data_IF_593258882294
#
_entry.id   IF_593258882294
#
_cell.length_a   1.000
_cell.length_b   1.000
_cell.length_c   1.000
_cell.angle_alpha   90.00
_cell.angle_beta   90.00
_cell.angle_gamma   90.00
#
_symmetry.space_group_name_H-M   'P 1'
#
loop_
_entity.id
_entity.type
_entity.pdbx_description
1 polymer ?
#
# COMPACT_ATOMS: atom_id res chain seq x y z
N UNK A 1 32.86 -1.97 4.73
CA UNK A 1 32.52 -1.92 4.70
C UNK A 1 31.71 -1.88 5.97
N UNK A 2 31.33 -1.55 5.96
CA UNK A 2 30.51 -1.59 6.59
C UNK A 2 29.30 -1.91 6.75
N UNK A 3 29.56 -3.11 7.49
CA UNK A 3 27.98 -3.38 7.70
C UNK A 3 27.33 -2.76 8.65
N UNK A 4 26.46 -2.40 8.18
CA UNK A 4 25.42 -1.90 9.58
C UNK A 4 25.16 -3.12 10.69
N UNK A 5 24.88 -2.76 11.48
CA UNK A 5 25.10 -3.89 12.85
C UNK A 5 23.50 -4.18 12.30
N UNK A 6 22.68 -5.55 12.67
CA UNK A 6 21.66 -6.20 12.80
C UNK A 6 20.69 -4.60 13.06
N UNK A 7 21.18 -4.21 14.80
CA UNK A 7 20.23 -3.62 14.75
C UNK A 7 19.79 -2.11 14.41
N UNK A 8 20.22 -2.01 13.27
CA UNK A 8 20.53 -0.48 12.61
C UNK A 8 19.07 -0.69 11.27
N UNK A 9 19.54 -2.27 11.31
CA UNK A 9 18.58 -2.47 9.26
C UNK A 9 17.47 -2.71 10.29
N UNK A 10 17.22 -3.79 11.43
CA UNK A 10 16.16 -3.79 11.57
C UNK A 10 15.10 -2.04 12.50
N UNK A 11 15.93 -1.59 12.93
CA UNK A 11 15.56 -0.31 13.20
C UNK A 11 14.80 0.84 12.18
N UNK A 12 15.45 0.23 10.96
CA UNK A 12 14.99 1.21 9.85
C UNK A 12 14.07 0.72 8.86
N UNK A 13 14.13 -0.92 9.00
CA UNK A 13 12.96 -1.72 8.88
C UNK A 13 11.23 -1.46 9.43
N UNK A 14 11.70 -1.15 10.77
CA UNK A 14 10.22 -0.74 11.83
C UNK A 14 9.95 0.83 10.94
N UNK A 15 10.83 1.21 10.96
CA UNK A 15 10.57 3.06 10.83
C UNK A 15 9.93 3.04 9.44
N UNK A 16 10.24 2.30 8.23
CA UNK A 16 9.75 2.16 6.83
C UNK A 16 8.15 1.79 7.15
N UNK A 17 8.22 0.25 8.50
CA UNK A 17 7.14 0.11 8.24
C UNK A 17 5.57 0.94 8.87
N UNK A 18 6.04 1.80 9.22
CA UNK A 18 5.74 2.56 10.47
C UNK A 18 5.40 3.89 9.51
N UNK A 19 6.35 3.64 8.68
CA UNK A 19 5.69 4.91 7.67
C UNK A 19 4.68 4.49 6.34
N UNK A 20 4.73 3.33 6.14
CA UNK A 20 4.26 2.70 5.06
C UNK A 20 2.43 2.32 5.86
N UNK A 21 2.43 2.33 7.27
CA UNK A 21 1.21 2.01 8.24
C UNK A 21 0.51 3.73 8.41
N UNK A 22 1.49 4.44 8.35
CA UNK A 22 0.72 6.23 8.55
C UNK A 22 0.09 5.98 7.19
N UNK A 23 0.45 6.30 6.21
CA UNK A 23 0.13 6.64 4.83
C UNK A 23 -0.77 6.01 4.52
N UNK A 24 -1.23 4.08 4.88
CA UNK A 24 -2.59 3.47 4.77
C UNK A 24 -3.09 4.07 5.45
N UNK A 25 -3.23 4.35 6.66
CA UNK A 25 -3.97 5.02 7.84
C UNK A 25 -4.67 6.52 6.92
N UNK A 26 -3.75 7.15 6.65
CA UNK A 26 -4.32 8.44 5.74
C UNK A 26 -5.12 7.63 4.40
N UNK A 27 -4.42 7.34 3.35
CA UNK A 27 -5.54 6.78 2.53
C UNK A 27 -6.67 6.08 2.67
N UNK A 28 -6.83 5.31 4.29
CA UNK A 28 -8.29 4.78 4.17
C UNK A 28 -9.26 5.91 4.95
N UNK A 29 -8.57 6.56 5.58
CA UNK A 29 -9.36 8.00 6.02
C UNK A 29 -10.00 8.98 4.50
N UNK A 30 -8.62 9.09 3.79
CA UNK A 30 -9.37 9.94 3.21
C UNK A 30 -10.37 9.24 1.75
N UNK A 31 -10.25 7.74 2.03
CA UNK A 31 -10.85 7.09 1.00
C UNK A 31 -12.88 7.03 1.74
N UNK A 32 -12.76 6.86 2.83
CA UNK A 32 -13.96 7.15 3.84
C UNK A 32 -14.70 8.14 3.74
N UNK A 33 -13.71 9.24 3.74
CA UNK A 33 -14.55 10.92 3.72
C UNK A 33 -14.69 10.69 1.80
N UNK A 34 -14.24 10.55 0.86
CA UNK A 34 -14.74 9.77 -0.27
C UNK A 34 -15.82 9.49 -0.74
N UNK A 35 -15.93 8.07 -0.18
CA UNK A 35 -17.18 7.11 -0.66
C UNK A 35 -18.34 8.28 0.07
N UNK A 36 -18.13 8.57 1.30
CA UNK A 36 -19.31 9.53 1.53
C UNK A 36 -19.90 10.33 1.30
N UNK A 37 -18.90 11.96 0.37
CA UNK A 37 -19.74 12.44 -0.43
C UNK A 37 -19.79 11.83 -1.96
N UNK A 38 -19.36 10.74 -2.63
CA UNK A 38 -19.87 10.22 -3.43
C UNK A 38 -21.04 10.01 -3.71
N UNK A 39 -21.87 9.11 -2.04
CA UNK A 39 -22.72 8.77 -2.35
C UNK A 39 -24.12 9.56 -2.05
N UNK A 40 -23.85 11.01 -1.64
CA UNK A 40 -24.00 11.52 -1.17
C UNK A 40 -25.21 12.71 -2.68
N UNK A 41 -25.91 12.47 -2.48
CA UNK A 41 -26.40 12.84 -4.15
C UNK A 41 -26.50 14.67 -3.88
N UNK A 42 -26.20 15.56 -3.06
CA UNK A 42 -26.49 16.72 -2.75
C UNK A 42 -24.68 17.00 -2.89
N UNK A 43 -23.43 16.07 -2.77
CA UNK A 43 -22.30 16.85 -3.07
C UNK A 43 -22.13 17.78 -4.27
N UNK A 44 -21.02 18.70 -2.93
CA UNK A 44 -20.85 20.04 -4.14
C UNK A 44 -19.67 19.27 -5.34
N UNK A 45 -19.68 19.09 -6.59
CA UNK A 45 -18.50 19.26 -7.16
C UNK A 45 -17.47 19.04 -7.23
N UNK A 46 -17.28 20.58 -6.87
CA UNK A 46 -15.64 21.15 -6.51
C UNK A 46 -15.12 20.61 -5.15
N UNK A 47 -16.25 20.33 -4.16
CA UNK A 47 -15.63 19.59 -2.83
C UNK A 47 -15.00 18.04 -3.32
N UNK A 48 -16.09 17.34 -4.16
CA UNK A 48 -15.71 15.91 -4.74
C UNK A 48 -13.95 15.88 -5.44
N UNK A 49 -13.64 17.17 -5.90
CA UNK A 49 -12.90 17.49 -7.01
C UNK A 49 -11.69 17.01 -6.32
N UNK A 50 -11.89 18.24 -5.55
CA UNK A 50 -10.70 18.62 -4.11
C UNK A 50 -10.22 17.61 -3.72
N UNK A 51 -11.21 16.97 -2.92
CA UNK A 51 -10.61 15.42 -2.13
C UNK A 51 -10.40 14.32 -3.03
N UNK A 52 -10.58 14.39 -4.27
CA UNK A 52 -10.71 12.99 -5.25
C UNK A 52 -8.51 13.45 -5.55
N UNK A 53 -8.48 14.69 -5.90
CA UNK A 53 -7.09 15.04 -5.89
C UNK A 53 -6.14 14.88 -4.59
N UNK A 54 -6.65 14.91 -3.84
CA UNK A 54 -5.98 14.88 -2.45
C UNK A 54 -5.74 13.36 -2.07
N UNK A 55 -6.61 12.34 -2.44
CA UNK A 55 -6.82 11.40 -2.10
C UNK A 55 -6.26 10.29 -2.91
N UNK A 56 -6.33 10.83 -4.38
CA UNK A 56 -5.12 10.08 -5.29
C UNK A 56 -3.63 10.29 -5.00
N UNK A 57 -3.20 11.57 -5.02
CA UNK A 57 -1.67 11.90 -4.34
C UNK A 57 -1.67 11.08 -3.33
N UNK A 58 -2.04 10.71 -1.88
CA UNK A 58 -2.07 10.02 -1.08
C UNK A 58 -1.61 8.66 -1.54
N UNK A 59 -2.85 7.73 -2.49
CA UNK A 59 -2.78 6.61 -2.77
C UNK A 59 -1.73 6.58 -3.45
N UNK A 60 -1.06 7.26 -3.92
CA UNK A 60 0.40 6.90 -4.91
C UNK A 60 1.27 7.16 -4.30
N UNK A 61 1.69 8.10 -2.89
CA UNK A 61 2.48 8.30 -1.92
C UNK A 61 2.74 6.43 -1.18
N UNK A 62 1.18 5.71 -0.84
CA UNK A 62 1.13 4.65 -0.24
C UNK A 62 2.08 3.70 -0.97
N UNK A 63 1.46 3.57 -2.56
CA UNK A 63 1.85 2.43 -3.34
C UNK A 63 3.26 3.01 -3.86
N UNK A 64 3.86 3.78 -3.68
CA UNK A 64 5.51 4.46 -3.51
C UNK A 64 6.20 3.91 -2.52
N UNK A 65 5.55 3.94 -1.37
CA UNK A 65 6.32 3.90 0.00
C UNK A 65 6.46 1.77 0.18
N UNK A 66 5.31 1.47 -0.28
CA UNK A 66 5.01 -0.19 -0.47
C UNK A 66 6.40 -0.43 -1.24
N UNK A 67 6.32 -0.03 -2.39
CA UNK A 67 7.25 -0.42 -3.39
C UNK A 67 8.62 -0.60 -3.38
N UNK A 68 9.29 1.02 -3.22
CA UNK A 68 10.43 1.18 -2.75
C UNK A 68 11.24 0.71 -1.22
N UNK A 69 10.71 1.31 -0.65
CA UNK A 69 10.66 0.39 0.91
C UNK A 69 10.83 -0.83 1.20
N UNK A 70 10.21 -1.31 0.74
CA UNK A 70 9.68 -3.22 1.44
C UNK A 70 9.74 -4.18 0.03
N UNK A 71 8.72 -3.75 -0.86
CA UNK A 71 8.46 -4.71 -1.92
C UNK A 71 9.77 -4.85 -2.80
N UNK A 72 10.62 -3.37 -3.47
CA UNK A 72 11.33 -3.81 -4.12
C UNK A 72 12.77 -4.73 -3.86
N UNK A 73 13.12 -4.50 -2.89
CA UNK A 73 14.18 -4.96 -2.00
C UNK A 73 14.13 -6.77 -1.91
N UNK A 74 12.93 -7.04 -1.89
CA UNK A 74 12.27 -8.47 -1.82
C UNK A 74 12.67 -8.75 -3.41
N UNK A 75 11.31 -8.36 -3.83
CA UNK A 75 11.55 -8.50 -5.45
C UNK A 75 13.36 -9.11 -6.26
N UNK A 76 13.99 -8.15 -6.05
CA UNK A 76 15.70 -7.79 -6.42
C UNK A 76 16.01 -8.90 -5.34
N UNK A 77 15.76 -10.29 -4.59
CA UNK A 77 16.49 -11.31 -4.05
C UNK A 77 17.00 -10.38 -2.90
N UNK A 78 17.37 -9.63 -2.70
CA UNK A 78 18.02 -9.04 -1.46
C UNK A 78 18.00 -9.02 0.27
N UNK A 79 16.38 -10.01 -0.34
CA UNK A 79 16.06 -10.82 1.41
C UNK A 79 16.84 -12.01 1.90
N UNK A 80 17.35 -11.94 2.98
CA UNK A 80 17.98 -13.20 3.13
C UNK A 80 17.16 -14.05 3.95
N UNK A 81 15.91 -13.98 4.95
CA UNK A 81 15.18 -14.73 5.35
C UNK A 81 14.43 -15.22 4.38
N UNK A 82 14.60 -16.80 4.75
CA UNK A 82 13.65 -17.43 3.79
C UNK A 82 12.28 -17.88 3.70
N UNK A 83 11.40 -17.49 5.06
CA UNK A 83 10.16 -17.35 5.22
C UNK A 83 9.67 -16.28 5.32
N UNK A 84 10.33 -15.35 4.67
CA UNK A 84 9.82 -13.96 4.05
C UNK A 84 9.87 -13.99 2.58
N UNK A 85 11.37 -14.38 2.27
CA UNK A 85 11.21 -14.39 0.41
C UNK A 85 10.08 -16.05 0.21
N UNK A 86 9.90 -16.79 1.00
CA UNK A 86 8.84 -17.68 0.74
C UNK A 86 7.06 -16.89 0.51
N UNK A 87 7.17 -16.34 1.51
CA UNK A 87 5.78 -15.62 1.59
C UNK A 87 5.68 -14.41 0.33
N UNK A 88 6.66 -13.84 0.31
CA UNK A 88 6.56 -13.10 -0.78
C UNK A 88 6.56 -13.38 -1.96
N UNK A 89 6.74 -14.43 -2.49
CA UNK A 89 6.25 -14.98 -3.80
C UNK A 89 5.14 -15.73 -3.71
N UNK A 90 4.51 -15.85 -2.51
CA UNK A 90 3.35 -16.10 -2.55
C UNK A 90 2.24 -15.25 -2.43
N UNK A 91 2.72 -13.86 -2.08
CA UNK A 91 1.76 -12.82 -2.14
C UNK A 91 2.25 -11.48 -3.11
N UNK A 92 3.06 -11.33 -3.81
CA UNK A 92 3.35 -10.53 -4.39
C UNK A 92 2.66 -10.75 -5.83
N UNK A 93 2.07 -11.60 -6.07
CA UNK A 93 1.73 -11.56 -7.69
C UNK A 93 0.35 -10.64 -7.02
N UNK A 94 -0.48 -10.89 -6.39
CA UNK A 94 -1.76 -10.15 -5.46
C UNK A 94 -1.47 -8.49 -5.07
N UNK A 95 -0.38 -8.24 -4.60
CA UNK A 95 -0.38 -7.17 -3.98
C UNK A 95 0.23 -6.28 -5.17
N UNK A 96 0.74 -6.85 -6.39
CA UNK A 96 1.32 -6.18 -7.54
C UNK A 96 -0.56 -5.84 -8.24
N UNK A 97 -1.11 -6.78 -8.11
CA UNK A 97 -2.42 -6.28 -9.24
C UNK A 97 -3.42 -5.35 -8.45
N UNK A 98 -3.54 -5.38 -7.25
CA UNK A 98 -4.18 -4.52 -6.13
C UNK A 98 -3.11 -3.12 -6.93
N UNK A 99 -1.75 -3.05 -6.77
CA UNK A 99 -1.38 -1.82 -6.93
C UNK A 99 -1.44 -1.09 -8.67
N UNK A 100 -1.79 -2.00 -9.82
CA UNK A 100 -2.49 -1.77 -10.70
C UNK A 100 -3.75 -1.54 -10.55
N UNK A 101 -4.50 -1.78 -9.88
CA UNK A 101 -5.89 -1.12 -10.16
C UNK A 101 -5.88 0.06 -8.88
N UNK A 102 -5.22 0.18 -8.35
CA UNK A 102 -4.80 1.96 -7.79
C UNK A 102 -4.37 2.77 -8.56
N UNK A 103 -3.11 2.40 -9.45
CA UNK A 103 -2.56 3.01 -10.61
C UNK A 103 -3.55 3.23 -11.58
N UNK A 104 -4.82 2.64 -12.39
CA UNK A 104 -5.42 2.88 -13.03
C UNK A 104 -6.85 3.89 -12.40
N UNK A 105 -6.97 3.52 -11.03
CA UNK A 105 -8.09 4.74 -10.50
C UNK A 105 -6.99 5.95 -10.17
N UNK A 106 -5.97 6.01 -10.09
CA UNK A 106 -4.79 7.33 -10.04
C UNK A 106 -5.16 8.17 -11.15
N UNK A 107 -4.95 7.26 -12.70
CA UNK A 107 -5.46 7.71 -14.26
C UNK A 107 -6.75 8.09 -14.38
N UNK A 108 -7.47 7.90 -13.97
CA UNK A 108 -9.18 8.39 -14.04
C UNK A 108 -9.35 9.75 -13.67
N UNK A 109 -8.46 9.68 -11.90
CA UNK A 109 -9.48 10.89 -10.94
C UNK A 109 -8.37 11.52 -11.03
N UNK A 110 -6.57 11.78 -10.95
CA UNK A 110 -5.96 12.33 -11.10
C UNK A 110 -5.80 13.84 -11.02
N UNK A 111 -6.24 13.97 -12.66
CA UNK A 111 -6.12 15.39 -13.19
C UNK A 111 -7.96 16.13 -12.96
N UNK A 112 -7.25 16.37 -11.90
CA UNK A 112 -9.78 17.34 -11.82
C UNK A 112 -9.97 18.05 -12.82
N UNK A 113 -8.84 19.13 -13.37
CA UNK A 113 -9.07 20.16 -14.33
C UNK A 113 -9.97 19.37 -15.61
N UNK A 114 -9.48 17.96 -15.44
CA UNK A 114 -9.74 17.14 -16.97
C UNK A 114 -11.07 16.57 -16.89
N UNK A 115 -11.33 16.25 -15.34
CA UNK A 115 -12.77 15.28 -15.39
C UNK A 115 -14.05 15.30 -16.23
N UNK A 116 -13.98 14.62 -17.01
CA UNK A 116 -14.98 14.51 -17.15
C UNK A 116 -16.50 13.87 -16.49
N UNK A 117 -18.23 14.67 -16.36
CA UNK A 117 -19.18 13.90 -16.47
C UNK A 117 -19.15 12.47 -16.37
N UNK A 118 -18.37 11.72 -16.97
CA UNK A 118 -19.09 10.37 -17.08
C UNK A 118 -18.00 9.88 -15.99
N UNK A 119 -16.77 9.83 -16.07
CA UNK A 119 -16.31 9.68 -14.71
C UNK A 119 -16.02 9.85 -13.41
N UNK A 120 -17.18 11.27 -12.95
CA UNK A 120 -18.16 11.33 -12.03
C UNK A 120 -19.08 10.30 -11.14
N UNK A 121 -19.99 10.38 -12.89
CA UNK A 121 -20.89 9.20 -12.61
C UNK A 121 -20.11 8.15 -12.13
N UNK A 122 -19.47 7.64 -12.55
CA UNK A 122 -18.75 6.18 -12.15
C UNK A 122 -17.85 6.05 -11.44
N UNK A 123 -17.97 6.97 -10.54
CA UNK A 123 -16.98 7.04 -9.59
C UNK A 123 -17.22 6.03 -8.25
N UNK A 124 -18.62 6.31 -8.13
CA UNK A 124 -19.45 4.95 -6.93
C UNK A 124 -18.77 3.49 -7.29
N UNK A 125 -19.07 3.31 -8.56
CA UNK A 125 -18.36 2.02 -8.81
C UNK A 125 -16.84 1.69 -8.61
N UNK A 126 -16.44 2.54 -9.18
CA UNK A 126 -14.69 2.56 -9.22
C UNK A 126 -14.40 2.62 -7.57
N UNK A 127 -14.81 3.33 -6.99
CA UNK A 127 -14.49 3.40 -5.23
C UNK A 127 -14.89 2.09 -5.13
N UNK A 128 -15.90 1.60 -4.90
CA UNK A 128 -16.51 0.20 -4.44
C UNK A 128 -15.05 -0.50 -4.88
N UNK A 129 -14.62 -0.50 -6.39
CA UNK A 129 -13.74 -1.73 -6.64
C UNK A 129 -12.09 -1.47 -6.12
N UNK A 130 -11.79 -0.27 -5.71
CA UNK A 130 -10.72 -0.02 -5.01
C UNK A 130 -10.63 0.07 -3.91
N UNK A 131 -11.96 0.36 -3.37
CA UNK A 131 -12.26 -0.54 -1.46
C UNK A 131 -11.53 -1.91 -1.30
N UNK A 132 -12.58 -2.72 -2.28
CA UNK A 132 -12.31 -4.35 -2.12
C UNK A 132 -10.46 -4.38 -2.31
N UNK A 133 -9.99 -4.07 -3.39
CA UNK A 133 -9.12 -4.02 -3.68
C UNK A 133 -7.76 -3.95 -2.47
N UNK A 134 -7.99 -2.42 -1.96
CA UNK A 134 -7.25 -2.15 -0.84
C UNK A 134 -7.65 -3.09 0.37
N UNK A 135 -8.69 -3.29 0.27
CA UNK A 135 -8.95 -4.28 1.70
C UNK A 135 -8.09 -5.80 1.13
N UNK A 136 -8.16 -5.82 0.10
CA UNK A 136 -6.84 -7.32 -0.21
C UNK A 136 -6.09 -7.37 -0.21
N UNK A 137 -5.20 -6.22 -0.20
CA UNK A 137 -3.51 -5.62 -0.19
C UNK A 137 -3.64 -5.34 1.53
N UNK A 138 -4.34 -4.49 2.34
CA UNK A 138 -3.92 -4.69 3.86
C UNK A 138 -3.81 -5.67 4.51
N UNK A 139 -4.44 -6.94 3.81
CA UNK A 139 -4.42 -8.03 4.51
C UNK A 139 -3.65 -8.74 4.00
N UNK A 140 -2.76 -8.53 2.51
CA UNK A 140 -1.83 -9.66 2.41
C UNK A 140 -0.35 -8.79 2.90
N UNK A 141 -0.29 -7.41 3.28
CA UNK A 141 0.41 -6.55 4.04
C UNK A 141 0.39 -6.98 5.09
N UNK A 142 -0.36 -7.02 6.00
CA UNK A 142 -0.41 -7.46 7.51
C UNK A 142 0.27 -8.72 7.41
N UNK A 143 0.00 -9.43 6.96
CA UNK A 143 0.88 -11.01 7.06
C UNK A 143 1.93 -10.60 6.98
N UNK A 144 2.70 -9.77 5.65
CA UNK A 144 3.86 -9.66 5.32
C UNK A 144 4.68 -9.26 6.62
N UNK A 145 3.85 -8.00 6.76
CA UNK A 145 4.26 -7.07 7.81
C UNK A 145 4.61 -7.82 8.99
N UNK A 146 3.60 -8.40 9.93
CA UNK A 146 3.53 -9.49 10.85
C UNK A 146 5.00 -10.35 10.93
N UNK A 147 5.04 -10.91 9.55
CA UNK A 147 6.33 -12.17 9.30
C UNK A 147 7.62 -11.02 9.26
N UNK A 148 7.14 -9.63 8.96
CA UNK A 148 8.88 -8.91 9.45
C UNK A 148 9.23 -8.58 10.34
N UNK A 149 8.19 -8.43 11.33
CA UNK A 149 8.55 -8.28 12.70
C UNK A 149 8.48 -9.10 13.62
N UNK A 150 8.18 -10.48 13.34
CA UNK A 150 8.22 -11.80 13.98
C UNK A 150 9.19 -12.88 13.51
N UNK A 151 9.38 -12.44 12.77
CA UNK A 151 10.82 -13.32 11.98
C UNK A 151 12.11 -12.38 12.49
N UNK A 152 12.98 -12.56 13.72
CA UNK A 152 14.07 -12.10 13.98
C UNK A 152 14.86 -13.60 13.77
N UNK A 153 15.20 -13.71 12.68
CA UNK A 153 15.97 -14.89 12.14
C UNK A 153 17.37 -14.15 13.05
N UNK A 154 17.68 -15.33 13.91
CA UNK A 154 18.58 -15.61 14.43
C UNK A 154 19.34 -17.00 13.67
N UNK A 155 20.44 -16.73 12.40
CA UNK A 155 20.54 -18.09 12.18
C UNK A 155 21.16 -19.09 13.06
N UNK A 156 21.91 -18.43 13.95
CA UNK A 156 22.35 -19.43 15.33
C UNK A 156 20.93 -20.12 15.76
N UNK A 157 19.70 -19.67 15.88
CA UNK A 157 18.92 -20.25 16.31
C UNK A 157 18.12 -21.68 15.54
N UNK A 158 18.64 -21.36 14.45
CA UNK A 158 18.28 -22.17 13.43
C UNK A 158 19.04 -23.50 12.94
N UNK A 159 20.16 -23.54 13.21
CA UNK A 159 21.04 -24.61 12.98
C UNK A 159 21.11 -24.95 14.35
N UNK A 160 20.84 -24.72 15.83
CA UNK A 160 20.91 -25.36 16.81
C UNK A 160 19.24 -25.98 17.26
N UNK A 161 18.60 -25.46 16.55
CA UNK A 161 16.94 -25.97 16.68
C UNK A 161 17.07 -27.24 15.41
N UNK A 162 17.64 -27.70 14.65
CA UNK A 162 18.39 -28.79 13.49
C UNK A 162 18.32 -29.76 14.20
#
# INVERSE_FOLDING_TARGET
>A
MSSQAPNERRARERKEIKQLIEERNSVLAQYYNLAKISDAAEGDPQDTAELLEEFCQELVDYMATGHFEIYRRIEEGNERRGEITKLAKKIMPKINNTTQIAIAFNDLYDDVSNLKNEALSQLPNYLEKLGEELATRIDLEDKFINTLLTSTVRPELSAVSA
#
